data_IF_790730893116
#
_entry.id   IF_790730893116
#
_cell.length_a   1.000
_cell.length_b   1.000
_cell.length_c   1.000
_cell.angle_alpha   90.00
_cell.angle_beta   90.00
_cell.angle_gamma   90.00
#
_symmetry.space_group_name_H-M   'P 1'
#
loop_
_entity.id
_entity.type
_entity.pdbx_description
1 polymer ?
#
# COMPACT_ATOMS: atom_id res chain seq x y z
N UNK A 1 7.47 12.64 -4.37
CA UNK A 1 6.56 11.45 -4.16
C UNK A 1 6.11 10.06 -4.57
N UNK A 2 6.60 10.12 -5.62
CA UNK A 2 6.56 8.93 -7.02
C UNK A 2 7.97 8.34 -6.28
N UNK A 3 8.95 9.18 -6.61
CA UNK A 3 10.28 8.79 -5.98
C UNK A 3 10.22 7.42 -4.62
N UNK A 4 9.63 7.74 -4.26
CA UNK A 4 9.55 7.07 -2.88
C UNK A 4 9.12 5.65 -2.78
N UNK A 5 7.54 6.06 -3.79
CA UNK A 5 6.80 4.59 -4.07
C UNK A 5 7.94 3.46 -4.63
N UNK A 6 8.69 4.21 -5.63
CA UNK A 6 9.40 3.73 -6.47
C UNK A 6 10.65 2.99 -5.82
N UNK A 7 11.14 3.45 -4.88
CA UNK A 7 11.87 3.00 -3.48
C UNK A 7 11.93 2.03 -2.85
N UNK A 8 10.65 2.72 -2.46
CA UNK A 8 9.71 1.51 -1.60
C UNK A 8 9.64 0.27 -2.28
N UNK A 9 9.10 -0.15 -3.51
CA UNK A 9 8.34 -0.92 -4.03
C UNK A 9 9.79 -1.46 -4.81
N UNK A 10 10.87 -1.36 -4.79
CA UNK A 10 12.42 -1.69 -5.53
C UNK A 10 12.77 -2.61 -4.37
N UNK A 11 12.89 -2.02 -3.43
CA UNK A 11 13.29 -2.49 -2.34
C UNK A 11 12.64 -3.72 -1.92
N UNK A 12 11.29 -3.43 -1.95
CA UNK A 12 9.84 -4.55 -1.30
C UNK A 12 9.92 -5.93 -2.33
N UNK A 13 9.80 -5.67 -3.89
CA UNK A 13 9.60 -7.15 -4.27
C UNK A 13 11.35 -7.71 -4.79
N UNK A 14 12.23 -7.28 -4.32
CA UNK A 14 13.41 -7.75 -3.94
C UNK A 14 14.03 -7.93 -2.51
N UNK A 15 12.35 -8.31 -1.85
CA UNK A 15 12.79 -9.06 -0.21
C UNK A 15 13.32 -10.23 -0.46
N UNK A 16 13.84 -10.34 0.83
CA UNK A 16 13.98 -11.89 1.61
C UNK A 16 12.71 -12.28 2.00
N UNK A 17 11.89 -11.68 2.58
CA UNK A 17 10.05 -11.65 3.38
C UNK A 17 9.05 -11.91 2.17
N UNK A 18 8.58 -12.64 1.96
CA UNK A 18 7.90 -13.24 1.13
C UNK A 18 6.31 -12.28 1.28
N UNK A 19 6.15 -12.16 2.31
CA UNK A 19 4.42 -11.28 2.72
C UNK A 19 4.90 -9.75 1.79
N UNK A 20 6.53 -9.56 2.23
CA UNK A 20 6.35 -8.21 1.72
C UNK A 20 6.74 -7.84 0.67
N UNK A 21 7.49 -8.80 -0.32
CA UNK A 21 7.67 -9.31 -1.57
C UNK A 21 5.70 -9.07 -2.23
N UNK A 22 5.26 -10.01 -1.48
CA UNK A 22 3.59 -10.35 -2.68
C UNK A 22 2.72 -8.40 -2.13
N UNK A 23 3.08 -8.08 -0.84
CA UNK A 23 2.34 -7.33 -0.84
C UNK A 23 2.89 -5.78 -1.77
N UNK A 24 4.46 -5.37 -1.97
CA UNK A 24 5.24 -4.98 -3.33
C UNK A 24 4.44 -5.17 -4.44
N UNK A 25 3.77 -6.28 -4.83
CA UNK A 25 3.37 -6.78 -6.34
C UNK A 25 1.68 -6.09 -6.24
N UNK A 26 1.33 -6.33 -5.20
CA UNK A 26 0.08 -6.39 -5.35
C UNK A 26 -0.35 -4.80 -5.41
N UNK A 27 0.55 -3.90 -4.50
CA UNK A 27 0.92 -2.42 -4.98
C UNK A 27 0.65 -1.63 -5.83
N UNK A 28 1.78 -2.69 -6.92
CA UNK A 28 2.43 -2.20 -7.93
C UNK A 28 1.32 -2.81 -9.21
N UNK A 29 0.63 -3.73 -9.33
CA UNK A 29 -0.06 -4.88 -10.21
C UNK A 29 -1.35 -4.74 -9.90
N UNK A 30 -2.16 -5.15 -9.04
CA UNK A 30 -3.65 -4.62 -8.74
C UNK A 30 -4.02 -3.22 -9.06
N UNK A 31 -4.82 -3.25 -10.11
CA UNK A 31 -5.57 -2.01 -10.02
C UNK A 31 -6.78 -1.32 -8.67
N UNK A 32 -7.36 -2.11 -8.18
CA UNK A 32 -7.88 -2.18 -7.12
C UNK A 32 -6.80 -1.23 -5.59
N UNK A 33 -6.12 -2.42 -5.19
CA UNK A 33 -5.44 -1.79 -4.59
C UNK A 33 -4.81 -0.38 -4.85
N UNK A 34 -4.17 -0.10 -6.06
CA UNK A 34 -3.84 1.36 -6.93
C UNK A 34 -4.74 2.40 -6.40
N UNK A 35 -6.10 1.99 -6.50
CA UNK A 35 -7.37 2.80 -6.18
C UNK A 35 -7.14 3.53 -5.11
N UNK A 36 -7.64 2.90 -4.02
CA UNK A 36 -7.48 2.76 -2.61
C UNK A 36 -5.86 3.77 -2.76
N UNK A 37 -4.91 3.40 -2.75
CA UNK A 37 -3.28 3.79 -2.46
C UNK A 37 -3.36 5.33 -3.05
N UNK A 38 -4.26 5.34 -4.08
CA UNK A 38 -4.26 7.25 -4.20
C UNK A 38 -5.32 7.66 -3.70
N UNK A 39 -6.30 7.42 -3.04
CA UNK A 39 -7.12 7.60 -1.85
C UNK A 39 -6.46 7.95 -0.74
N UNK A 40 -6.21 7.06 -0.30
CA UNK A 40 -5.20 7.52 1.10
C UNK A 40 -4.01 8.43 1.00
N UNK A 41 -3.22 8.51 -0.58
CA UNK A 41 -2.15 9.21 -0.87
C UNK A 41 -3.20 11.18 -0.49
N UNK A 42 -4.06 11.37 -1.52
CA UNK A 42 -5.03 12.23 -1.32
C UNK A 42 -5.46 12.78 -0.07
N UNK A 43 -5.48 11.80 1.01
CA UNK A 43 -6.19 12.18 2.41
C UNK A 43 -4.87 12.45 2.52
N UNK A 44 -3.47 12.01 2.91
CA UNK A 44 -2.63 12.48 3.45
C UNK A 44 -1.92 14.03 2.95
N UNK A 45 -2.08 14.04 1.47
CA UNK A 45 -1.53 15.54 1.11
C UNK A 45 -2.67 16.44 1.71
N UNK A 46 -3.97 16.20 1.80
CA UNK A 46 -4.87 16.85 1.98
C UNK A 46 -4.67 17.19 3.89
N UNK A 47 -4.10 16.20 4.46
CA UNK A 47 -4.15 16.76 6.36
C UNK A 47 -2.96 17.17 6.30
N UNK A 48 -1.68 16.99 5.56
CA UNK A 48 -0.30 17.48 5.87
C UNK A 48 -0.23 18.97 5.42
N UNK A 49 -1.64 19.22 4.07
CA UNK A 49 -1.50 20.89 4.18
C UNK A 49 -2.15 21.50 5.02
N UNK A 50 -2.69 20.87 6.11
CA UNK A 50 -3.41 22.02 7.62
C UNK A 50 -2.48 22.02 8.82
N UNK A 51 -2.57 23.36 9.12
CA UNK A 51 -1.43 23.54 10.20
C UNK A 51 -2.57 23.06 11.17
N UNK A 52 -3.83 23.07 11.60
CA UNK A 52 -4.64 22.18 12.69
C UNK A 52 -5.79 21.73 12.25
N UNK A 53 -6.06 20.17 12.08
CA UNK A 53 -7.28 19.42 11.87
C UNK A 53 -7.44 18.33 12.77
N UNK A 54 -8.46 17.90 12.47
CA UNK A 54 -8.97 16.91 13.08
C UNK A 54 -9.24 15.77 12.70
N UNK A 55 -9.28 15.97 11.27
CA UNK A 55 -9.02 15.24 10.11
C UNK A 55 -7.82 13.77 10.24
N UNK A 56 -8.40 12.50 10.17
CA UNK A 56 -7.49 11.67 10.13
C UNK A 56 -7.20 10.79 8.41
N UNK A 57 -6.53 10.05 8.60
CA UNK A 57 -6.47 9.26 7.34
C UNK A 57 -6.97 7.68 7.74
N UNK A 58 -7.04 7.47 8.79
CA UNK A 58 -7.57 6.02 9.13
C UNK A 58 -8.64 4.99 8.22
N UNK A 59 -9.58 5.83 7.88
CA UNK A 59 -10.58 5.00 7.23
C UNK A 59 -9.74 4.34 5.63
N UNK A 60 -9.07 5.77 4.96
CA UNK A 60 -8.62 5.17 3.75
C UNK A 60 -7.23 4.20 3.72
N UNK A 61 -6.31 4.16 5.49
CA UNK A 61 -5.50 3.02 5.26
C UNK A 61 -6.03 2.15 5.69
N UNK A 62 -7.03 1.83 5.98
CA UNK A 62 -7.83 0.47 6.56
C UNK A 62 -8.57 0.05 5.10
N UNK A 63 -9.19 0.95 4.23
CA UNK A 63 -9.23 0.37 2.97
C UNK A 63 -8.25 0.02 2.26
N UNK A 64 -7.08 0.63 2.14
CA UNK A 64 -5.54 0.16 1.48
C UNK A 64 -5.38 -1.34 1.62
N UNK A 65 -5.60 -1.45 3.22
CA UNK A 65 -4.81 -2.47 3.43
C UNK A 65 -5.92 -3.62 3.24
N UNK A 66 -7.03 -3.57 3.45
CA UNK A 66 -8.21 -4.76 2.83
C UNK A 66 -7.76 -5.22 1.05
N UNK A 67 -7.86 -4.05 0.85
CA UNK A 67 -7.57 -4.76 -0.38
C UNK A 67 -6.16 -5.63 -0.52
N UNK A 68 -4.89 -4.65 -0.14
CA UNK A 68 -3.68 -5.27 0.08
C UNK A 68 -4.15 -6.72 0.06
N UNK A 69 -4.49 -7.03 1.93
CA UNK A 69 -4.39 -8.22 2.07
C UNK A 69 -5.29 -9.40 1.31
N UNK A 70 -6.38 -8.76 0.19
CA UNK A 70 -7.36 -9.30 -0.17
C UNK A 70 -6.52 -10.00 -1.77
N UNK A 71 -5.40 -9.15 -2.07
CA UNK A 71 -4.84 -9.47 -3.45
C UNK A 71 -3.32 -10.62 -3.10
N UNK A 72 -3.00 -10.58 -1.70
CA UNK A 72 -1.81 -11.01 -0.94
C UNK A 72 -2.48 -12.16 -0.48
N UNK A 73 -3.91 -12.61 -0.29
CA UNK A 73 -3.74 -13.77 0.66
C UNK A 73 -3.73 -15.04 -0.24
N UNK A 74 -4.18 -14.80 -1.31
CA UNK A 74 -3.69 -16.67 -2.25
C UNK A 74 -2.40 -16.60 -2.16
N UNK A 75 -1.25 -15.33 -2.38
CA UNK A 75 0.41 -15.24 -2.89
C UNK A 75 1.09 -15.73 -1.56
N UNK A 76 0.78 -15.00 -0.69
CA UNK A 76 1.89 -15.04 0.57
C UNK A 76 2.51 -16.44 0.82
N UNK A 77 1.30 -17.16 0.98
CA UNK A 77 1.82 -18.63 1.08
C UNK A 77 2.12 -19.68 0.51
N UNK A 78 2.51 -19.55 -0.90
CA UNK A 78 2.90 -20.08 -1.86
C UNK A 78 4.48 -21.01 -1.63
N UNK A 79 5.06 -19.80 -0.59
CA UNK A 79 6.62 -20.26 -0.32
C UNK A 79 6.78 -21.20 1.17
N UNK A 80 5.55 -21.32 1.76
CA UNK A 80 5.91 -21.90 2.89
C UNK A 80 5.05 -22.90 2.69
N UNK A 81 4.49 -23.95 1.73
CA UNK A 81 4.09 -25.11 1.75
C UNK A 81 4.98 -26.17 1.38
#
# INVERSE_FOLDING_TARGET
MEFVLKNWYEKNHNSGDQLIKERGICLEDDCNVKKFYEVFKECETRVKGKPYTAETCEEEIVDLMEALDKCVGHKAFHKFA
#
